data_IF_797318728466
#
_entry.id   IF_797318728466
#
_cell.length_a   1.000
_cell.length_b   1.000
_cell.length_c   1.000
_cell.angle_alpha   90.00
_cell.angle_beta   90.00
_cell.angle_gamma   90.00
#
_symmetry.space_group_name_H-M   'P 1'
#
loop_
_entity.id
_entity.type
_entity.pdbx_description
1 polymer ?
#
# COMPACT_ATOMS: atom_id res chain seq x y z
N UNK A 1 23.99 -19.05 -33.40
CA UNK A 1 23.68 -17.98 -32.53
C UNK A 1 22.21 -17.73 -31.71
N UNK A 2 22.71 -18.63 -30.44
CA UNK A 2 21.06 -18.50 -29.88
C UNK A 2 20.44 -17.07 -29.39
N UNK A 3 19.49 -16.60 -29.65
CA UNK A 3 18.71 -15.08 -29.36
C UNK A 3 18.69 -14.98 -27.81
N UNK A 4 19.36 -14.49 -27.00
CA UNK A 4 19.11 -13.94 -25.74
C UNK A 4 18.13 -12.94 -25.84
N UNK A 5 16.26 -13.80 -25.85
CA UNK A 5 15.72 -12.51 -25.53
C UNK A 5 16.34 -11.83 -23.98
N UNK A 6 16.40 -10.89 -23.71
CA UNK A 6 16.98 -10.43 -22.65
C UNK A 6 16.03 -9.75 -21.88
N UNK A 7 15.36 -10.51 -20.32
CA UNK A 7 14.59 -10.09 -20.24
C UNK A 7 14.74 -8.37 -19.67
N UNK A 8 13.51 -7.48 -20.00
CA UNK A 8 13.17 -6.18 -19.83
C UNK A 8 13.95 -6.30 -18.82
N UNK A 9 15.10 -5.25 -18.61
CA UNK A 9 15.42 -4.55 -18.00
C UNK A 9 14.81 -4.05 -16.49
N UNK A 10 15.14 -4.75 -15.35
CA UNK A 10 14.54 -4.22 -14.11
C UNK A 10 14.27 -2.56 -14.13
N UNK A 11 13.08 -2.88 -13.61
CA UNK A 11 12.59 -1.21 -13.79
C UNK A 11 13.24 -0.94 -11.95
N UNK A 12 14.19 -0.44 -12.00
CA UNK A 12 14.94 0.02 -10.62
C UNK A 12 14.00 1.02 -9.70
N UNK A 13 13.54 2.30 -10.58
CA UNK A 13 12.47 3.23 -9.41
C UNK A 13 11.35 1.78 -8.92
N UNK A 14 10.62 0.72 -9.33
CA UNK A 14 9.08 0.20 -8.50
C UNK A 14 9.77 -0.16 -7.77
N UNK A 15 10.57 -1.13 -7.46
CA UNK A 15 11.55 -1.18 -5.91
C UNK A 15 11.80 -0.25 -5.42
N UNK A 16 12.32 1.16 -5.44
CA UNK A 16 12.89 1.97 -5.07
C UNK A 16 11.18 2.45 -3.97
N UNK A 17 9.77 2.59 -5.00
CA UNK A 17 8.82 3.81 -4.43
C UNK A 17 8.01 2.49 -3.67
N UNK A 18 8.59 0.92 -3.89
CA UNK A 18 7.94 -0.33 -3.35
C UNK A 18 8.77 -0.12 -1.95
N UNK A 19 9.77 0.14 -1.77
CA UNK A 19 10.97 0.35 -0.60
C UNK A 19 10.33 1.19 0.44
N UNK A 20 9.77 2.67 -0.45
CA UNK A 20 9.36 3.85 0.41
C UNK A 20 8.21 3.47 1.13
N UNK A 21 6.96 2.66 0.52
CA UNK A 21 5.69 2.63 0.40
C UNK A 21 5.80 1.32 1.63
N UNK A 22 6.50 0.55 1.72
CA UNK A 22 6.27 -0.66 2.67
C UNK A 22 6.91 0.17 4.21
N UNK A 23 8.22 0.70 3.85
CA UNK A 23 8.76 1.48 4.93
C UNK A 23 7.27 2.57 5.83
N UNK A 24 7.01 3.35 4.87
CA UNK A 24 5.54 3.69 5.70
C UNK A 24 4.49 3.75 6.20
N UNK A 25 3.96 2.24 5.68
CA UNK A 25 3.15 0.95 5.80
C UNK A 25 3.50 0.82 7.50
N UNK A 26 4.77 0.52 7.85
CA UNK A 26 5.53 -0.45 8.63
C UNK A 26 5.49 1.17 9.88
N UNK A 27 5.92 1.68 9.54
CA UNK A 27 6.46 2.98 10.31
C UNK A 27 4.90 3.44 11.03
N UNK A 28 3.83 4.00 10.03
CA UNK A 28 2.50 4.33 9.90
C UNK A 28 1.33 3.67 11.14
N UNK A 29 1.72 1.80 10.80
CA UNK A 29 1.11 1.05 12.11
C UNK A 29 1.70 1.24 13.23
N UNK A 30 3.01 1.26 13.54
CA UNK A 30 3.81 1.47 14.93
C UNK A 30 2.91 2.79 15.32
N UNK A 31 3.52 4.12 14.45
CA UNK A 31 3.04 5.02 15.03
C UNK A 31 1.50 5.45 15.57
N UNK A 32 0.39 4.80 14.39
CA UNK A 32 -1.26 4.32 14.86
C UNK A 32 -1.31 4.65 16.56
N UNK A 33 -0.18 3.38 17.71
CA UNK A 33 -0.68 3.47 18.86
C UNK A 33 -0.73 4.28 19.85
N UNK A 34 0.33 5.70 19.27
CA UNK A 34 0.45 6.98 19.93
C UNK A 34 -0.48 8.04 18.79
N UNK A 35 -1.07 8.12 18.20
CA UNK A 35 -1.61 8.93 17.27
C UNK A 35 -2.27 10.08 17.90
N UNK A 36 -3.13 9.39 18.77
CA UNK A 36 -4.02 10.32 19.50
C UNK A 36 -3.47 10.99 20.86
N UNK A 37 -2.35 10.67 21.35
CA UNK A 37 -1.89 11.41 22.45
C UNK A 37 -0.47 12.57 21.89
N UNK A 38 -0.26 12.70 20.77
CA UNK A 38 0.69 13.64 20.31
C UNK A 38 0.24 14.23 18.89
N UNK A 39 -0.06 15.82 19.08
CA UNK A 39 -0.04 16.74 17.44
C UNK A 39 0.93 16.27 16.61
N UNK A 40 1.92 16.01 16.69
CA UNK A 40 3.23 15.78 16.15
C UNK A 40 3.16 14.20 15.50
N UNK A 41 3.07 13.52 15.83
CA UNK A 41 2.33 11.72 16.00
C UNK A 41 1.07 11.91 14.93
N UNK A 42 0.28 12.61 15.56
CA UNK A 42 -1.15 12.45 14.71
C UNK A 42 -0.97 12.93 13.31
N UNK A 43 -0.57 14.28 13.44
CA UNK A 43 0.02 15.09 11.83
C UNK A 43 0.83 13.80 10.70
N UNK A 44 1.70 14.02 11.44
CA UNK A 44 2.88 12.74 11.04
C UNK A 44 2.03 11.08 10.43
N UNK A 45 1.08 10.88 11.22
CA UNK A 45 0.33 9.42 10.92
C UNK A 45 -0.85 9.70 9.33
N UNK A 46 -1.37 11.50 9.86
CA UNK A 46 -2.38 11.79 8.89
C UNK A 46 -1.71 11.74 7.37
N UNK A 47 -0.17 12.77 7.28
CA UNK A 47 0.19 12.86 6.36
C UNK A 47 0.83 11.72 5.51
N UNK A 48 1.37 10.51 6.00
CA UNK A 48 1.50 9.22 5.72
C UNK A 48 0.55 8.60 5.04
N UNK A 49 -0.79 8.45 5.51
CA UNK A 49 -1.79 8.07 5.12
C UNK A 49 -2.54 8.53 3.87
N UNK A 50 -2.41 10.30 3.73
CA UNK A 50 -2.66 10.91 2.48
C UNK A 50 -1.86 10.30 1.04
N UNK A 51 -1.17 9.36 0.97
CA UNK A 51 -0.48 8.87 -0.04
C UNK A 51 0.13 7.72 -0.08
N UNK A 52 0.41 6.53 0.98
CA UNK A 52 1.55 5.98 1.39
C UNK A 52 0.54 4.64 0.15
N UNK A 53 -0.68 4.28 0.69
CA UNK A 53 -1.13 3.23 -0.07
C UNK A 53 -1.22 3.47 -1.36
N UNK A 54 -1.53 4.90 -1.60
CA UNK A 54 -2.17 5.00 -3.08
C UNK A 54 -0.71 4.72 -4.44
N UNK A 55 0.40 5.24 -3.23
CA UNK A 55 1.50 4.83 -4.30
C UNK A 55 1.95 3.29 -4.17
N UNK A 56 1.52 2.61 -3.04
CA UNK A 56 1.83 0.91 -2.76
C UNK A 56 0.89 0.19 -4.26
N UNK A 57 -0.47 0.66 -4.29
CA UNK A 57 -1.45 0.53 -5.50
C UNK A 57 -0.81 0.83 -6.46
N UNK A 58 -0.25 1.52 -7.16
CA UNK A 58 -0.17 2.41 -8.18
C UNK A 58 1.07 1.89 -8.59
N UNK A 59 1.70 1.34 -8.05
CA UNK A 59 3.15 0.08 -7.76
C UNK A 59 2.58 -1.06 -8.38
N UNK A 60 1.77 -1.46 -7.81
CA UNK A 60 0.89 -2.78 -7.92
C UNK A 60 0.44 -2.60 -9.35
N UNK A 61 -0.17 -1.68 -9.87
CA UNK A 61 -0.62 -1.56 -11.50
C UNK A 61 0.48 -1.56 -12.36
N UNK A 62 1.57 -1.02 -11.89
CA UNK A 62 2.85 -0.86 -12.92
C UNK A 62 3.57 -2.26 -13.29
N UNK A 63 3.15 -3.41 -11.85
CA UNK A 63 4.16 -3.99 -12.41
C UNK A 63 2.94 -5.23 -12.97
N UNK A 64 1.66 -5.14 -13.03
CA UNK A 64 0.39 -5.95 -13.56
C UNK A 64 0.50 -6.80 -14.43
N UNK A 65 0.48 -7.86 -14.91
CA UNK A 65 0.43 -8.74 -15.89
C UNK A 65 -0.87 -9.74 -16.12
N UNK A 66 -1.63 -9.52 -16.39
CA UNK A 66 -2.36 -10.81 -16.43
C UNK A 66 -2.34 -11.89 -16.22
N UNK A 67 -2.47 -13.15 -15.89
CA UNK A 67 -2.67 -14.42 -15.90
C UNK A 67 -3.69 -15.16 -15.01
N UNK A 68 -4.76 -15.74 -15.38
CA UNK A 68 -5.95 -16.61 -14.48
C UNK A 68 -5.20 -17.74 -13.48
N UNK A 69 -3.71 -18.10 -14.22
CA UNK A 69 -2.98 -19.04 -13.90
C UNK A 69 -2.57 -18.49 -12.10
N UNK A 70 -1.46 -17.30 -12.47
CA UNK A 70 -0.99 -16.81 -11.56
C UNK A 70 -2.07 -15.92 -9.95
N UNK A 71 -3.49 -15.94 -11.02
CA UNK A 71 -4.48 -15.05 -10.11
C UNK A 71 -4.84 -16.13 -8.73
N UNK A 72 -4.95 -17.71 -9.69
CA UNK A 72 -5.00 -19.10 -8.65
C UNK A 72 -4.11 -19.35 -7.62
N UNK A 73 -2.73 -19.51 -9.11
CA UNK A 73 -1.69 -20.43 -7.67
C UNK A 73 -1.12 -19.86 -7.44
N UNK A 74 -1.27 -18.17 -7.49
CA UNK A 74 -0.20 -17.36 -6.41
C UNK A 74 -1.10 -16.57 -5.71
N UNK A 75 -1.82 -15.56 -6.22
CA UNK A 75 -2.13 -14.33 -5.55
C UNK A 75 -3.46 -14.82 -4.85
N UNK A 76 -4.29 -15.75 -5.07
CA UNK A 76 -5.55 -16.20 -3.82
C UNK A 76 -4.38 -17.11 -2.96
N UNK A 77 -3.27 -17.84 -3.59
CA UNK A 77 -2.76 -18.44 -2.35
C UNK A 77 -2.25 -17.86 -1.45
N UNK A 78 -1.65 -16.56 -1.55
CA UNK A 78 -0.65 -15.40 -0.74
C UNK A 78 -1.91 -15.09 0.14
N UNK A 79 -2.54 -14.61 -0.65
CA UNK A 79 -4.09 -14.18 0.40
C UNK A 79 -4.91 -15.04 1.36
N UNK A 80 -4.85 -16.37 1.13
CA UNK A 80 -5.02 -17.92 1.90
C UNK A 80 -3.79 -17.92 2.91
N UNK A 81 -3.27 -18.10 2.20
CA UNK A 81 -2.23 -18.27 3.38
C UNK A 81 -1.74 -17.08 4.79
N UNK A 82 -1.65 -15.71 4.20
CA UNK A 82 -1.93 -14.88 4.85
C UNK A 82 -3.18 -14.62 5.67
N UNK A 83 -4.31 -15.33 5.76
CA UNK A 83 -5.43 -15.65 6.35
C UNK A 83 -4.91 -16.65 6.85
N UNK A 84 -4.44 -17.66 6.68
CA UNK A 84 -4.49 -18.73 8.01
C UNK A 84 -3.08 -18.21 8.76
N UNK A 85 -2.51 -17.10 8.74
CA UNK A 85 -1.55 -17.47 9.47
C UNK A 85 -2.01 -16.34 10.22
N UNK A 86 -2.93 -15.15 10.04
CA UNK A 86 -3.59 -14.07 10.86
C UNK A 86 -5.08 -14.90 12.00
N UNK A 87 -4.94 -16.22 11.19
CA UNK A 87 -6.20 -16.86 12.10
C UNK A 87 -5.52 -17.60 13.00
N UNK A 88 -4.52 -18.18 12.57
CA UNK A 88 -3.80 -18.99 13.68
C UNK A 88 -2.84 -18.40 14.87
N UNK A 89 -2.76 -16.85 14.56
CA UNK A 89 -2.26 -15.90 15.23
C UNK A 89 -3.28 -15.37 16.17
N UNK A 90 -4.45 -15.35 15.73
CA UNK A 90 -5.91 -14.82 16.42
C UNK A 90 -5.81 -16.02 17.46
N UNK A 91 -5.94 -16.92 17.03
CA UNK A 91 -6.63 -18.09 18.03
C UNK A 91 -5.89 -18.58 18.96
N UNK A 92 -4.59 -18.04 18.50
CA UNK A 92 -3.33 -19.40 19.80
C UNK A 92 -3.11 -17.63 20.49
N UNK A 93 -2.23 -16.34 20.06
CA UNK A 93 -1.89 -16.04 20.84
C UNK A 93 -3.25 -14.58 21.49
N UNK A 94 -4.00 -14.26 20.66
CA UNK A 94 -5.18 -13.15 21.00
C UNK A 94 -6.33 -13.79 21.80
N UNK A 95 -6.49 -15.70 21.65
CA UNK A 95 -7.46 -16.16 22.52
C UNK A 95 -8.54 -15.85 22.12
N UNK A 96 -9.09 -15.29 20.58
CA UNK A 96 -9.93 -14.51 20.24
C UNK A 96 -11.27 -15.58 20.27
N UNK A 97 -12.30 -15.79 20.59
CA UNK A 97 -13.63 -16.27 20.43
C UNK A 97 -14.15 -16.13 18.88
N UNK A 98 -14.39 -16.75 18.32
CA UNK A 98 -15.15 -16.91 16.29
C UNK A 98 -16.27 -16.84 16.42
N UNK A 99 -16.21 -17.52 17.56
CA UNK A 99 -18.31 -17.94 17.46
C UNK A 99 -19.09 -16.63 17.48
N UNK A 100 -18.25 -15.68 18.35
CA UNK A 100 -19.23 -13.76 18.27
C UNK A 100 -18.74 -13.39 16.89
N UNK A 101 -17.69 -14.02 16.20
CA UNK A 101 -17.41 -12.74 14.80
C UNK A 101 -17.32 -13.27 13.56
N UNK A 102 -18.52 -13.93 13.54
CA UNK A 102 -19.50 -14.88 12.84
C UNK A 102 -19.01 -16.20 12.11
N UNK A 103 -18.17 -16.89 12.83
CA UNK A 103 -17.63 -17.84 12.99
C UNK A 103 -16.39 -18.07 11.74
N UNK A 104 -15.46 -19.30 12.41
CA UNK A 104 -14.46 -19.52 11.77
C UNK A 104 -14.11 -19.14 10.34
N UNK A 105 -15.21 -19.45 9.36
CA UNK A 105 -15.10 -19.42 7.91
C UNK A 105 -15.20 -18.10 7.67
N UNK A 106 -15.92 -17.06 8.04
CA UNK A 106 -16.14 -15.91 8.09
C UNK A 106 -14.89 -15.33 8.53
N UNK A 107 -14.36 -15.72 9.88
CA UNK A 107 -12.65 -14.86 10.28
C UNK A 107 -12.08 -15.58 9.49
N UNK A 108 -11.79 -16.56 8.71
CA UNK A 108 -10.65 -16.76 7.53
C UNK A 108 -10.56 -16.94 6.20
N UNK A 109 -12.24 -16.28 5.67
CA UNK A 109 -12.39 -15.78 4.31
C UNK A 109 -12.26 -14.38 4.31
N UNK A 110 -12.61 -13.49 5.32
CA UNK A 110 -12.70 -11.97 5.18
C UNK A 110 -11.61 -11.26 5.62
N UNK A 111 -10.84 -10.24 5.29
CA UNK A 111 -9.94 -9.68 5.52
C UNK A 111 -9.84 -8.95 6.37
N UNK A 112 -8.55 -9.62 7.21
CA UNK A 112 -8.61 -8.85 8.60
C UNK A 112 -7.56 -8.05 8.96
N UNK A 113 -7.68 -6.58 9.37
CA UNK A 113 -6.93 -5.32 9.11
C UNK A 113 -6.08 -5.67 7.78
N UNK A 114 -5.13 -5.34 7.50
CA UNK A 114 -3.73 -5.08 6.43
C UNK A 114 -4.55 -5.61 5.75
N UNK A 115 -5.18 -7.08 5.62
CA UNK A 115 -4.97 -8.29 4.28
C UNK A 115 -6.21 -7.80 3.27
N UNK A 116 -6.75 -6.54 3.48
CA UNK A 116 -7.71 -5.87 2.83
C UNK A 116 -6.99 -5.53 1.14
N UNK A 117 -5.26 -5.27 1.38
CA UNK A 117 -5.08 -5.12 -0.57
C UNK A 117 -4.99 -5.89 -0.72
N UNK A 118 -4.35 -7.41 -0.19
CA UNK A 118 -4.38 -8.38 -1.05
C UNK A 118 -5.37 -8.75 -1.46
N UNK A 119 -6.46 -8.83 -0.85
CA UNK A 119 -8.35 -9.03 -1.01
C UNK A 119 -8.28 -8.42 -2.71
N UNK A 120 -8.35 -6.70 -2.06
CA UNK A 120 -8.42 -6.15 -3.06
C UNK A 120 -7.66 -6.42 -4.79
N UNK A 121 -6.12 -6.84 -4.53
CA UNK A 121 -5.33 -7.31 -5.80
C UNK A 121 -6.43 -8.15 -7.03
N UNK A 122 -6.61 -9.34 -5.95
CA UNK A 122 -7.74 -10.34 -6.75
C UNK A 122 -8.83 -10.09 -7.36
N UNK A 123 -9.62 -9.16 -7.11
CA UNK A 123 -10.07 -8.53 -7.46
C UNK A 123 -10.17 -7.25 -9.23
N UNK A 124 -9.21 -6.46 -8.32
CA UNK A 124 -8.20 -5.80 -9.59
C UNK A 124 -7.16 -6.40 -10.61
N UNK A 125 -7.09 -7.83 -10.38
CA UNK A 125 -6.47 -8.76 -11.57
C UNK A 125 -7.56 -8.97 -12.58
N UNK A 126 -8.42 -8.76 -11.91
CA UNK A 126 -9.96 -9.78 -13.41
C UNK A 126 -9.76 -8.20 -13.94
N UNK A 127 -9.92 -7.33 -13.54
CA UNK A 127 -9.77 -5.81 -14.67
C UNK A 127 -8.64 -5.28 -15.40
N UNK A 128 -8.00 -6.24 -15.39
CA UNK A 128 -6.44 -5.72 -16.44
C UNK A 128 -6.87 -6.42 -18.09
N UNK A 129 -7.86 -7.09 -17.95
CA UNK A 129 -7.81 -7.32 -19.84
C UNK A 129 -8.39 -5.75 -20.14
N UNK A 130 -9.43 -5.50 -19.58
CA UNK A 130 -10.00 -4.17 -20.20
C UNK A 130 -8.80 -3.01 -20.08
N UNK A 131 -7.97 -3.17 -18.91
CA UNK A 131 -7.74 -1.36 -18.72
C UNK A 131 -6.46 -2.02 -19.85
N UNK A 132 -5.63 -3.05 -19.63
CA UNK A 132 -4.92 -3.17 -20.56
C UNK A 132 -5.12 -2.97 -22.20
N UNK A 133 -6.47 -3.59 -22.64
CA UNK A 133 -6.94 -2.78 -24.14
C UNK A 133 -7.47 -1.59 -24.03
N UNK A 134 -7.88 -0.67 -23.18
CA UNK A 134 -8.09 0.34 -23.31
C UNK A 134 -6.47 1.12 -23.72
N UNK A 135 -5.66 0.85 -22.72
CA UNK A 135 -4.24 1.71 -23.16
C UNK A 135 -3.63 1.22 -24.01
N UNK A 136 -3.32 0.04 -24.62
CA UNK A 136 -2.82 -0.61 -25.82
C UNK A 136 -3.68 -0.20 -27.09
N UNK A 137 -4.81 -0.53 -26.94
CA UNK A 137 -5.58 -0.10 -28.04
C UNK A 137 -6.06 1.29 -28.72
N UNK A 138 -6.72 2.08 -27.44
CA UNK A 138 -6.97 3.31 -27.53
C UNK A 138 -5.73 4.32 -27.13
N UNK A 139 -4.64 4.10 -26.60
CA UNK A 139 -3.56 4.79 -26.26
C UNK A 139 -4.43 5.76 -25.11
N UNK A 140 -3.62 6.67 -25.35
CA UNK A 140 -4.02 8.02 -24.49
C UNK A 140 -5.38 8.57 -24.04
N UNK A 141 -6.64 8.16 -25.27
CA UNK A 141 -7.49 8.71 -24.77
C UNK A 141 -8.13 7.90 -23.93
N UNK A 142 -7.45 5.82 -24.56
CA UNK A 142 -8.53 5.04 -23.53
C UNK A 142 -8.14 4.82 -22.32
N UNK A 143 -6.73 5.55 -22.36
CA UNK A 143 -6.16 5.74 -20.70
C UNK A 143 -7.14 6.74 -19.70
N UNK A 144 -6.93 7.64 -20.41
CA UNK A 144 -7.92 8.63 -19.83
C UNK A 144 -9.61 8.09 -19.41
N UNK A 145 -9.70 7.92 -19.93
CA UNK A 145 -11.55 7.28 -20.16
C UNK A 145 -11.50 6.13 -19.37
N UNK A 146 -10.30 5.00 -18.41
CA UNK A 146 -10.40 4.34 -17.79
C UNK A 146 -9.90 4.67 -16.60
N UNK A 147 -9.35 5.47 -16.55
CA UNK A 147 -8.86 6.60 -15.28
C UNK A 147 -10.55 6.61 -14.59
N UNK A 148 -11.26 8.13 -16.10
CA UNK A 148 -12.22 8.52 -15.58
C UNK A 148 -13.29 7.70 -14.97
N UNK A 149 -13.72 6.31 -15.48
CA UNK A 149 -14.46 5.46 -15.06
C UNK A 149 -13.89 4.86 -14.01
N UNK A 150 -12.95 4.40 -13.44
CA UNK A 150 -12.31 3.83 -12.48
C UNK A 150 -12.58 5.16 -11.50
N UNK A 151 -12.23 6.60 -11.54
CA UNK A 151 -12.63 7.75 -10.41
C UNK A 151 -14.14 7.58 -10.26
N UNK A 152 -15.38 7.66 -11.18
CA UNK A 152 -16.35 7.55 -11.06
C UNK A 152 -17.15 6.68 -10.51
N UNK A 153 -16.42 5.01 -10.64
CA UNK A 153 -16.94 3.68 -9.73
C UNK A 153 -16.21 4.55 -8.40
N UNK A 154 -15.33 4.50 -7.93
CA UNK A 154 -14.73 4.91 -6.68
C UNK A 154 -15.37 5.61 -5.95
N UNK A 155 -15.94 7.10 -6.31
CA UNK A 155 -16.77 8.10 -5.81
C UNK A 155 -18.21 7.56 -5.70
N UNK A 156 -18.60 6.76 -6.92
CA UNK A 156 -20.25 6.20 -6.71
C UNK A 156 -20.28 5.29 -5.12
N UNK A 157 -19.39 4.39 -5.58
CA UNK A 157 -19.12 3.43 -4.15
C UNK A 157 -18.97 3.93 -2.89
N UNK A 158 -18.60 4.55 -2.64
CA UNK A 158 -18.70 5.81 -1.35
C UNK A 158 -20.30 6.29 -1.04
N UNK A 159 -21.14 5.96 -2.32
CA UNK A 159 -21.99 6.42 -1.98
C UNK A 159 -23.26 4.60 -0.74
N UNK A 160 -22.54 3.98 -0.95
CA UNK A 160 -23.17 2.53 -0.50
C UNK A 160 -22.42 1.97 0.94
N UNK A 161 -22.69 1.26 1.43
CA UNK A 161 -21.52 0.55 3.18
C UNK A 161 -21.55 -0.87 2.11
N UNK A 162 -20.65 -0.87 1.19
CA UNK A 162 -19.93 -2.31 1.32
C UNK A 162 -19.55 -3.10 2.37
N UNK A 163 -20.30 -4.66 2.65
CA UNK A 163 -19.67 -5.84 3.00
C UNK A 163 -18.19 -6.02 3.15
N UNK A 164 -17.71 -6.46 3.78
CA UNK A 164 -16.07 -7.20 3.63
C UNK A 164 -15.00 -6.39 2.82
N UNK A 165 -15.01 -5.23 3.75
CA UNK A 165 -13.95 -4.08 3.42
C UNK A 165 -14.19 -3.41 1.76
N UNK A 166 -15.28 -4.12 0.86
CA UNK A 166 -15.25 -3.38 -0.47
C UNK A 166 -15.22 -2.15 -0.80
N UNK A 167 -15.61 -1.42 0.27
CA UNK A 167 -15.61 0.43 0.19
C UNK A 167 -13.77 0.22 -0.23
N UNK A 168 -13.11 -0.59 0.20
CA UNK A 168 -11.57 0.09 0.13
C UNK A 168 -11.27 -0.35 -1.07
N UNK A 169 -11.58 -1.57 -1.44
CA UNK A 169 -11.19 -2.24 -3.16
C UNK A 169 -11.75 -1.43 -3.78
N UNK A 170 -12.85 -0.81 -3.90
CA UNK A 170 -13.46 0.52 -4.64
C UNK A 170 -12.73 1.63 -4.51
N UNK A 171 -12.18 2.40 -3.16
CA UNK A 171 -11.64 4.11 -3.25
C UNK A 171 -10.04 4.03 -3.68
N UNK A 172 -9.20 2.47 -3.35
CA UNK A 172 -7.94 2.36 -4.00
C UNK A 172 -7.86 2.17 -5.30
N UNK A 173 -9.23 1.77 -6.06
CA UNK A 173 -9.27 1.31 -7.45
C UNK A 173 -8.30 1.98 -8.29
N UNK A 174 -8.57 3.56 -8.46
CA UNK A 174 -8.42 4.21 -9.45
C UNK A 174 -6.57 4.23 -9.14
N UNK A 175 -6.00 3.96 -8.34
CA UNK A 175 -4.69 3.84 -8.08
C UNK A 175 -4.18 2.61 -8.84
N UNK A 176 -4.44 2.01 -8.71
CA UNK A 176 -3.78 0.41 -9.10
C UNK A 176 -4.54 1.05 -10.77
N UNK A 177 -5.33 1.10 -11.04
CA UNK A 177 -5.28 1.41 -12.36
C UNK A 177 -4.91 2.61 -12.95
N UNK A 178 -4.44 3.58 -12.42
CA UNK A 178 -3.45 4.60 -12.86
C UNK A 178 -2.25 3.92 -13.36
N UNK A 179 -1.77 2.99 -12.84
CA UNK A 179 -0.62 2.15 -12.72
C UNK A 179 -0.62 1.51 -14.21
N UNK A 180 -1.10 1.10 -14.47
CA UNK A 180 -1.75 -0.21 -15.13
C UNK A 180 -1.82 0.71 -16.54
N UNK A 181 -2.76 1.64 -16.50
CA UNK A 181 -2.95 2.96 -17.93
C UNK A 181 -2.14 3.54 -17.81
N UNK A 182 -1.42 4.15 -17.35
CA UNK A 182 -0.28 5.30 -17.36
C UNK A 182 1.06 5.03 -17.63
N UNK A 183 1.31 3.77 -17.12
CA UNK A 183 2.71 2.85 -17.27
C UNK A 183 3.92 3.39 -18.48
N UNK A 184 3.27 3.69 -19.41
CA UNK A 184 4.39 4.21 -20.42
C UNK A 184 4.57 5.64 -19.80
N UNK A 185 3.42 6.43 -19.63
CA UNK A 185 4.17 7.84 -19.72
C UNK A 185 4.87 7.84 -18.24
N UNK A 186 5.10 7.28 -16.86
CA UNK A 186 5.50 6.94 -15.77
C UNK A 186 6.78 6.52 -15.88
N UNK A 187 6.70 5.62 -16.80
CA UNK A 187 8.22 4.98 -17.18
C UNK A 187 9.47 6.49 -18.32
N UNK A 188 8.72 7.41 -18.48
CA UNK A 188 9.19 8.37 -19.52
C UNK A 188 9.40 9.38 -18.40
N UNK A 189 8.77 9.56 -17.35
CA UNK A 189 8.88 10.50 -16.33
C UNK A 189 10.00 9.88 -15.49
N UNK A 190 10.74 8.58 -15.21
CA UNK A 190 11.82 7.74 -14.25
C UNK A 190 12.19 8.58 -15.35
N UNK A 191 12.26 8.80 -16.64
CA UNK A 191 13.61 8.55 -17.12
C UNK A 191 14.15 9.67 -17.72
N UNK A 192 13.13 10.76 -17.67
CA UNK A 192 13.34 12.35 -17.72
C UNK A 192 13.88 12.91 -16.30
N UNK A 193 13.22 12.10 -15.42
CA UNK A 193 13.82 12.87 -14.50
C UNK A 193 15.05 12.28 -13.75
N UNK A 194 16.26 11.27 -14.29
CA UNK A 194 17.23 10.45 -14.40
C UNK A 194 18.18 11.60 -15.49
N UNK A 195 17.42 12.15 -16.64
CA UNK A 195 18.59 13.06 -17.75
C UNK A 195 18.70 14.57 -17.04
N UNK A 196 17.25 15.01 -16.26
CA UNK A 196 17.06 16.65 -16.17
C UNK A 196 16.90 16.98 -14.75
N UNK A 197 18.03 17.42 -13.73
CA UNK A 197 17.72 17.65 -12.72
C UNK A 197 16.46 18.18 -12.15
N UNK A 198 16.41 18.91 -12.69
CA UNK A 198 14.83 19.91 -12.26
C UNK A 198 13.73 19.08 -12.73
N UNK A 199 13.43 18.13 -13.34
CA UNK A 199 12.24 17.39 -13.42
C UNK A 199 12.55 16.81 -12.42
N UNK A 200 13.34 15.93 -11.43
CA UNK A 200 13.68 15.93 -9.92
C UNK A 200 13.06 16.67 -8.91
N UNK A 201 14.03 17.85 -8.97
CA UNK A 201 13.83 19.04 -8.07
C UNK A 201 12.81 19.51 -7.70
N UNK A 202 12.18 20.36 -8.81
CA UNK A 202 10.56 20.69 -8.77
C UNK A 202 10.11 19.98 -8.11
N UNK A 203 9.12 18.79 -8.93
CA UNK A 203 8.44 18.14 -7.86
C UNK A 203 8.50 17.63 -5.86
N UNK A 204 10.33 17.35 -5.97
CA UNK A 204 10.23 17.25 -4.65
C UNK A 204 9.97 18.50 -3.96
N UNK A 205 9.78 19.57 -3.82
CA UNK A 205 10.09 20.93 -3.31
C UNK A 205 8.05 21.16 -3.46
N UNK A 206 8.25 21.04 -4.59
CA UNK A 206 6.74 20.86 -4.47
C UNK A 206 5.72 20.31 -3.42
N UNK A 207 6.46 18.93 -3.22
CA UNK A 207 5.92 17.63 -2.58
C UNK A 207 6.20 18.40 -0.86
N UNK A 208 7.35 18.69 -0.49
CA UNK A 208 7.69 19.44 0.26
C UNK A 208 7.35 20.23 0.74
N UNK A 209 6.87 21.21 0.11
CA UNK A 209 5.72 22.71 0.27
C UNK A 209 4.56 22.75 0.73
N UNK A 210 4.02 21.58 -0.28
CA UNK A 210 2.48 21.42 0.29
C UNK A 210 2.21 20.38 1.25
N UNK A 211 3.07 19.06 1.87
CA UNK A 211 2.88 18.42 2.46
C UNK A 211 3.61 19.12 4.13
N UNK A 212 4.67 20.03 3.61
CA UNK A 212 4.93 21.22 4.97
C UNK A 212 3.63 22.04 5.39
N UNK A 213 3.09 22.66 4.34
CA UNK A 213 2.11 23.68 4.50
C UNK A 213 1.21 23.21 5.34
N UNK A 214 0.45 21.49 4.65
CA UNK A 214 -0.43 20.49 5.17
C UNK A 214 0.16 20.48 6.94
N UNK A 215 1.12 19.89 6.97
CA UNK A 215 1.53 19.39 8.22
C UNK A 215 1.77 20.77 9.15
N UNK A 216 2.32 21.82 8.64
CA UNK A 216 1.92 23.29 9.75
C UNK A 216 0.61 23.96 10.01
N UNK A 217 -0.31 23.56 9.04
CA UNK A 217 -1.82 24.05 9.41
C UNK A 217 -2.61 22.50 10.55
N UNK A 218 -1.92 21.51 10.60
CA UNK A 218 -2.35 20.17 11.54
C UNK A 218 -2.06 20.52 12.87
N UNK A 219 -0.13 21.50 12.98
CA UNK A 219 0.11 21.78 14.42
C UNK A 219 -0.44 22.78 14.78
N UNK A 220 -1.23 23.54 13.81
CA UNK A 220 -1.84 25.12 14.44
C UNK A 220 -3.12 24.43 14.72
N UNK A 221 -3.80 23.20 14.79
CA UNK A 221 -4.97 23.16 15.07
C UNK A 221 -5.14 22.52 16.64
N UNK A 222 -6.59 23.20 17.12
CA UNK A 222 -6.73 23.24 18.61
C UNK A 222 -7.18 22.10 18.85
N UNK A 223 -8.29 21.17 18.25
CA UNK A 223 -8.48 20.35 18.12
C UNK A 223 -8.09 18.80 17.95
N UNK A 224 -8.69 17.51 18.30
CA UNK A 224 -8.19 16.51 18.44
C UNK A 224 -8.41 16.07 16.40
N UNK A 225 -6.81 15.17 15.82
CA UNK A 225 -7.28 15.16 14.88
C UNK A 225 -7.58 14.28 14.21
N UNK A 226 -8.91 14.10 13.48
CA UNK A 226 -9.65 13.29 13.43
C UNK A 226 -9.87 12.92 12.12
N UNK A 227 -9.39 12.68 11.06
CA UNK A 227 -9.22 12.46 10.18
C UNK A 227 -9.69 10.87 9.70
N UNK A 228 -9.54 9.99 10.41
CA UNK A 228 -9.50 8.72 10.14
C UNK A 228 -10.21 8.26 9.47
N UNK A 229 -11.52 8.65 8.65
CA UNK A 229 -12.74 8.30 7.21
C UNK A 229 -12.03 9.01 5.97
N UNK A 230 -11.48 10.30 5.89
CA UNK A 230 -10.73 10.63 4.83
C UNK A 230 -9.43 9.89 4.28
N UNK A 231 -8.50 9.64 5.21
CA UNK A 231 -7.23 8.88 5.03
C UNK A 231 -7.60 7.03 4.91
N UNK A 232 -8.77 7.01 5.61
CA UNK A 232 -8.57 5.00 5.59
C UNK A 232 -9.69 4.52 4.71
N UNK A 233 -10.50 5.69 4.14
CA UNK A 233 -11.47 5.09 3.04
C UNK A 233 -11.88 3.80 3.46
N UNK A 234 -12.56 3.45 4.27
CA UNK A 234 -13.22 2.05 4.46
C UNK A 234 -14.83 2.20 5.27
N UNK A 235 -15.29 3.30 5.05
CA UNK A 235 -17.11 3.47 4.99
C UNK A 235 -17.52 4.19 4.32
N UNK A 236 -18.85 4.30 3.98
CA UNK A 236 -19.71 5.01 3.30
C UNK A 236 -19.58 6.63 3.71
N UNK A 237 -20.25 7.28 2.68
CA UNK A 237 -19.79 8.69 3.12
C UNK A 237 -20.99 9.07 3.97
N UNK A 238 -20.69 10.41 4.92
CA UNK A 238 -21.05 10.32 5.97
C UNK A 238 -20.88 11.83 6.94
N UNK A 239 -21.35 12.12 8.01
CA UNK A 239 -21.09 13.19 8.84
C UNK A 239 -19.19 13.42 9.00
N UNK A 240 -18.91 14.28 8.18
CA UNK A 240 -17.24 14.37 8.34
C UNK A 240 -16.70 13.52 7.21
N UNK A 241 -17.30 12.95 6.07
CA UNK A 241 -16.48 12.48 5.04
C UNK A 241 -17.35 12.12 4.15
N UNK A 242 -17.09 12.87 3.00
CA UNK A 242 -17.62 13.26 1.24
C UNK A 242 -17.55 12.67 0.43
N UNK A 243 -18.08 13.06 -0.62
CA UNK A 243 -17.41 12.38 -2.03
C UNK A 243 -16.32 13.38 -2.61
N UNK A 244 -16.25 14.87 -1.94
CA UNK A 244 -15.22 15.76 -2.21
C UNK A 244 -14.22 15.58 -1.46
N UNK A 245 -14.37 15.20 -0.66
CA UNK A 245 -12.74 14.92 0.40
C UNK A 245 -12.39 13.52 -0.41
N UNK A 246 -12.83 12.18 -0.81
CA UNK A 246 -12.87 11.03 -1.76
C UNK A 246 -12.21 11.88 -2.57
N UNK A 247 -12.84 12.54 -3.69
CA UNK A 247 -11.98 13.43 -4.69
C UNK A 247 -10.65 14.27 -4.40
N UNK A 248 -10.49 14.95 -3.34
CA UNK A 248 -9.51 15.32 -3.12
C UNK A 248 -7.94 14.43 -2.62
N UNK A 249 -8.66 13.48 -2.06
CA UNK A 249 -7.72 12.17 -1.61
C UNK A 249 -7.26 11.56 -2.76
N UNK A 250 -8.09 11.25 -3.85
CA UNK A 250 -7.68 10.37 -4.89
C UNK A 250 -6.79 11.04 -5.97
N UNK A 251 -6.92 12.88 -6.21
CA UNK A 251 -6.12 13.64 -6.55
C UNK A 251 -5.18 13.86 -5.87
N UNK A 252 -4.75 14.15 -4.90
CA UNK A 252 -3.56 14.25 -3.86
C UNK A 252 -2.77 12.89 -4.05
N UNK A 253 -3.51 11.50 -3.62
CA UNK A 253 -2.68 10.51 -3.92
C UNK A 253 -1.69 10.18 -5.35
N UNK A 254 -2.91 10.46 -6.36
CA UNK A 254 -1.97 10.39 -7.87
C UNK A 254 -1.32 11.23 -8.28
N UNK A 255 -1.18 12.56 -7.71
CA UNK A 255 -0.39 13.72 -7.71
C UNK A 255 0.79 13.48 -7.25
N UNK A 256 1.02 13.20 -5.81
CA UNK A 256 2.08 12.58 -4.84
C UNK A 256 2.75 11.36 -5.51
N UNK A 257 2.05 10.51 -5.82
CA UNK A 257 2.47 8.92 -6.45
C UNK A 257 3.23 9.87 -7.81
N UNK A 258 3.55 10.88 -8.48
CA UNK A 258 3.80 11.00 -9.38
C UNK A 258 4.84 11.74 -9.43
N UNK A 259 4.60 12.91 -8.18
CA UNK A 259 5.55 13.19 -7.94
C UNK A 259 7.02 12.40 -7.10
N UNK A 260 6.33 11.51 -6.64
CA UNK A 260 7.36 10.66 -6.12
C UNK A 260 8.29 9.42 -6.94
N UNK A 261 7.61 9.32 -7.98
CA UNK A 261 8.10 8.82 -9.19
C UNK A 261 9.46 9.72 -9.90
N UNK A 262 9.33 10.77 -10.12
CA UNK A 262 10.45 12.22 -10.16
C UNK A 262 11.31 11.95 -9.32
N UNK A 263 11.03 12.19 -7.99
CA UNK A 263 11.76 12.64 -6.76
C UNK A 263 12.87 11.83 -6.44
N UNK A 264 12.64 10.82 -6.28
CA UNK A 264 13.04 9.49 -5.91
C UNK A 264 13.46 8.10 -6.33
N UNK A 265 13.19 7.99 -8.12
CA UNK A 265 13.23 6.89 -8.64
C UNK A 265 14.75 6.60 -8.60
N UNK A 266 15.67 7.09 -8.36
CA UNK A 266 17.74 7.19 -7.87
C UNK A 266 17.71 6.47 -6.88
N UNK A 267 17.02 6.45 -5.32
CA UNK A 267 17.23 6.55 -4.39
C UNK A 267 17.17 4.72 -4.19
N UNK A 268 18.46 4.47 -4.44
CA UNK A 268 18.39 3.07 -4.40
C UNK A 268 18.93 2.13 -3.44
N UNK A 269 19.02 3.17 -2.36
CA UNK A 269 18.91 2.82 -0.65
C UNK A 269 17.40 1.81 -0.31
N UNK A 270 16.08 2.38 -1.00
CA UNK A 270 14.78 1.83 -0.62
C UNK A 270 14.90 0.19 -1.80
N UNK A 271 15.52 0.05 -2.26
CA UNK A 271 15.65 -1.08 -3.44
C UNK A 271 15.43 -2.26 -3.17
N UNK A 272 16.53 -2.78 -1.87
CA UNK A 272 16.09 -3.62 -1.30
C UNK A 272 15.39 -3.88 -0.11
N UNK A 273 14.34 -2.87 0.36
CA UNK A 273 13.42 -3.18 0.98
C UNK A 273 12.10 -3.43 0.07
N UNK A 274 11.92 -2.95 -1.30
CA UNK A 274 11.17 -2.98 -2.58
C UNK A 274 11.00 -4.26 -2.85
N UNK A 275 11.96 -5.13 -3.13
CA UNK A 275 12.20 -6.53 -3.71
C UNK A 275 11.47 -7.43 -2.37
N UNK A 276 11.20 -7.38 -1.44
CA UNK A 276 11.08 -8.22 -0.56
C UNK A 276 9.71 -7.48 0.49
N UNK A 277 8.95 -6.86 -0.01
CA UNK A 277 8.20 -6.03 0.32
C UNK A 277 6.70 -7.04 0.83
N UNK A 278 6.58 -8.63 0.51
CA UNK A 278 5.54 -9.21 0.73
C UNK A 278 5.49 -9.89 2.07
N UNK A 279 6.47 -10.56 2.21
CA UNK A 279 6.86 -11.05 3.46
C UNK A 279 7.29 -9.96 4.57
N UNK A 280 7.45 -8.69 4.24
CA UNK A 280 7.46 -7.47 5.69
C UNK A 280 5.79 -7.08 5.28
N UNK A 281 5.04 -6.90 4.51
CA UNK A 281 3.49 -6.66 4.55
C UNK A 281 2.74 -7.92 5.09
N UNK A 282 3.10 -8.90 4.98
CA UNK A 282 2.02 -10.50 6.06
C UNK A 282 2.41 -10.09 7.17
N UNK A 283 3.57 -10.06 7.78
CA UNK A 283 4.34 -10.36 9.33
C UNK A 283 4.41 -9.10 9.73
N UNK A 284 4.44 -7.60 9.56
CA UNK A 284 4.93 -6.86 10.47
C UNK A 284 3.54 -6.58 11.67
N UNK A 285 2.31 -7.05 10.64
CA UNK A 285 0.62 -6.59 11.37
C UNK A 285 1.06 -7.70 13.10
N UNK A 286 1.22 -8.63 12.43
CA UNK A 286 1.57 -10.00 13.87
C UNK A 286 2.03 -9.59 15.26
N UNK A 287 3.68 -9.29 14.32
CA UNK A 287 4.19 -8.95 15.46
C UNK A 287 3.84 -7.33 16.19
N UNK A 288 3.29 -6.31 15.35
CA UNK A 288 2.54 -5.23 15.86
C UNK A 288 1.58 -5.65 16.95
N UNK A 289 0.75 -6.27 16.61
CA UNK A 289 -0.24 -6.86 17.55
C UNK A 289 0.02 -7.52 18.50
N UNK A 290 0.53 -8.48 18.36
CA UNK A 290 1.89 -9.23 19.70
C UNK A 290 2.21 -8.32 20.98
N UNK A 291 3.12 -7.26 20.43
CA UNK A 291 3.40 -6.34 21.32
C UNK A 291 2.59 -5.53 21.90
N UNK A 292 1.36 -5.27 21.13
CA UNK A 292 0.47 -4.29 21.68
C UNK A 292 -0.54 -5.46 22.85
N UNK A 293 -0.67 -6.38 22.50
CA UNK A 293 -1.04 -7.78 23.94
C UNK A 293 -0.46 -7.66 24.82
N UNK A 294 0.95 -7.53 24.66
CA UNK A 294 2.05 -7.70 25.90
C UNK A 294 1.93 -6.29 26.44
N UNK A 295 1.11 -5.51 26.16
CA UNK A 295 0.89 -4.12 26.75
C UNK A 295 2.44 -3.29 26.43
N UNK A 296 3.26 -3.52 25.59
CA UNK A 296 4.88 -3.06 25.49
C UNK A 296 4.61 -1.94 25.13
N UNK A 297 3.06 -0.91 24.63
CA UNK A 297 3.16 0.53 24.21
C UNK A 297 2.95 1.37 25.70
N UNK A 298 2.33 0.90 26.60
CA UNK A 298 1.61 1.44 27.76
C UNK A 298 2.59 2.49 28.33
N UNK A 299 4.00 1.97 28.90
CA UNK A 299 5.07 2.68 29.51
C UNK A 299 5.13 4.04 29.19
N UNK A 300 5.47 3.93 27.37
CA UNK A 300 5.69 4.96 26.11
C UNK A 300 4.76 5.89 26.28
N UNK A 301 3.76 5.44 25.83
CA UNK A 301 2.90 6.63 25.93
C UNK A 301 2.98 7.70 26.87
N UNK A 302 3.31 7.75 28.82
CA UNK A 302 3.47 8.23 29.12
C UNK A 302 4.57 9.45 28.95
N UNK A 303 5.69 9.16 27.96
CA UNK A 303 7.16 9.38 27.97
C UNK A 303 6.94 10.84 26.84
N UNK A 304 8.39 11.68 27.38
CA UNK A 304 7.61 12.94 25.81
C UNK A 304 8.19 12.43 24.78
N UNK A 305 7.32 13.46 23.48
CA UNK A 305 7.59 13.03 22.05
C UNK A 305 8.73 12.87 21.86
N UNK A 306 9.25 13.57 21.84
CA UNK A 306 10.54 12.79 20.82
C UNK A 306 11.41 11.32 21.46
N UNK A 307 11.30 10.60 22.72
CA UNK A 307 11.26 9.43 22.93
C UNK A 307 10.24 8.53 22.54
N UNK A 308 9.24 8.45 22.38
CA UNK A 308 7.78 8.55 21.87
C UNK A 308 8.44 8.18 20.23
N UNK A 309 8.82 9.22 19.61
CA UNK A 309 9.29 8.96 17.91
C UNK A 309 10.57 8.05 17.97
N UNK A 310 11.90 8.32 18.68
CA UNK A 310 12.48 7.57 18.87
C UNK A 310 12.29 6.22 19.25
N UNK A 311 11.57 5.69 19.81
CA UNK A 311 11.07 4.55 20.47
C UNK A 311 10.08 3.75 18.79
N UNK A 312 9.00 4.14 18.30
CA UNK A 312 8.33 4.01 17.24
C UNK A 312 9.43 3.67 16.22
N UNK A 313 10.73 4.48 15.72
CA UNK A 313 11.50 4.97 15.08
C UNK A 313 12.33 3.22 15.32
N UNK A 314 12.42 2.89 16.56
CA UNK A 314 13.37 1.54 16.75
C UNK A 314 12.33 0.70 16.78
N UNK A 315 11.01 0.12 17.02
CA UNK A 315 10.60 -0.86 16.40
C UNK A 315 10.41 -1.42 15.29
N UNK A 316 10.19 -0.06 14.76
CA UNK A 316 10.18 0.12 12.86
C UNK A 316 11.05 -0.57 12.28
N UNK A 317 12.01 0.32 12.90
CA UNK A 317 13.00 -0.72 11.82
C UNK A 317 14.27 -1.81 11.73
N UNK A 318 13.45 -1.95 13.75
CA UNK A 318 14.03 -3.77 14.22
C UNK A 318 13.20 -4.45 13.17
N UNK A 319 11.78 -4.52 13.00
CA UNK A 319 10.40 -4.72 12.50
C UNK A 319 11.29 -4.98 11.10
N UNK A 320 11.51 -4.22 10.36
CA UNK A 320 12.02 -4.38 8.93
C UNK A 320 13.14 -4.77 8.93
N UNK A 321 14.26 -4.99 9.76
CA UNK A 321 15.49 -5.37 9.71
C UNK A 321 15.32 -6.97 9.51
N UNK A 322 14.48 -7.62 11.10
CA UNK A 322 13.73 -9.01 10.96
C UNK A 322 13.29 -8.88 9.37
N UNK A 323 12.33 -8.52 9.11
CA UNK A 323 11.58 -8.97 7.91
C UNK A 323 12.07 -9.16 6.63
N UNK A 324 12.94 -8.17 6.77
CA UNK A 324 13.76 -8.15 5.07
C UNK A 324 15.21 -8.42 5.36
N UNK A 325 15.37 -9.60 6.73
CA UNK A 325 16.48 -10.68 6.81
C UNK A 325 16.32 -11.97 5.59
N UNK A 326 17.55 -12.68 5.01
CA UNK A 326 17.80 -13.70 4.56
C UNK A 326 16.87 -14.35 4.38
N UNK A 327 16.88 -15.22 6.24
CA UNK A 327 16.20 -16.59 6.45
C UNK A 327 14.51 -16.48 6.21
N UNK A 328 14.26 -15.28 6.91
CA UNK A 328 12.81 -14.86 6.52
C UNK A 328 12.15 -14.71 5.28
N UNK A 329 12.83 -14.35 4.73
CA UNK A 329 12.55 -14.30 3.11
C UNK A 329 12.43 -15.37 2.23
N UNK A 330 13.38 -16.31 2.83
CA UNK A 330 13.89 -17.84 1.97
C UNK A 330 12.34 -18.35 2.33
N UNK A 331 12.28 -18.84 3.80
CA UNK A 331 11.04 -19.14 4.17
C UNK A 331 9.71 -18.96 3.49
N UNK A 332 9.39 -17.24 3.48
CA UNK A 332 8.42 -16.54 2.66
C UNK A 332 8.18 -17.35 1.61
N UNK A 333 9.11 -17.07 0.73
CA UNK A 333 9.08 -17.54 -1.07
C UNK A 333 9.11 -19.01 -0.89
N UNK A 334 9.35 -19.83 -0.26
CA UNK A 334 9.61 -20.98 -0.70
C UNK A 334 7.74 -21.46 0.14
N UNK A 335 7.12 -20.98 1.15
CA UNK A 335 5.23 -21.03 1.25
C UNK A 335 4.88 -20.05 0.25
N UNK A 336 5.29 -19.29 -0.30
CA UNK A 336 4.59 -18.44 -1.26
C UNK A 336 4.41 -19.17 -2.97
N UNK A 337 5.60 -20.05 -2.74
CA UNK A 337 5.91 -20.81 -4.12
C UNK A 337 5.30 -22.06 -3.85
N UNK A 338 4.99 -23.04 -3.17
CA UNK A 338 4.41 -24.01 -2.73
C UNK A 338 3.58 -24.40 -4.24
N UNK A 339 2.31 -23.57 -4.73
CA UNK A 339 1.86 -24.26 -5.40
C UNK A 339 1.84 -23.50 -6.78
N UNK A 340 2.68 -22.50 -7.01
CA UNK A 340 2.97 -21.83 -7.94
C UNK A 340 4.86 -23.01 -8.50
N UNK A 341 4.85 -23.76 -9.67
CA UNK A 341 4.98 -24.05 -10.51
C UNK A 341 6.14 -23.23 -11.96
N UNK A 342 7.15 -22.96 -12.09
CA UNK A 342 7.30 -21.89 -13.31
C UNK A 342 6.92 -22.51 -14.41
N UNK A 343 6.48 -22.84 -15.66
CA UNK A 343 6.39 -23.30 -16.66
C UNK A 343 8.52 -23.62 -16.75
N UNK A 344 8.57 -24.73 -17.18
CA UNK A 344 9.96 -25.44 -17.74
C UNK A 344 9.76 -24.39 -19.25
N UNK A 345 10.50 -23.32 -19.30
CA UNK A 345 10.75 -22.60 -20.88
C UNK A 345 11.25 -24.32 -21.81
N UNK A 346 10.33 -25.05 -22.83
CA UNK A 346 10.41 -26.01 -23.75
C UNK A 346 11.81 -25.24 -24.47
N UNK A 347 12.65 -25.73 -24.30
CA UNK A 347 13.89 -25.08 -25.70
C UNK A 347 13.42 -25.32 -27.00
#
# INVERSE_FOLDING_TARGET
MADRQSAAPRRDYIDILKGLGILLVVFGHFMEQYRLGSHLIGATFITIYWFHMALFCMCSGLVAHFSLRKLITQQLWLYLLGQAIMLAFRAVVLQEDFATSGGLLAAFLLPWRHMWYLYALLFWHLTLPVLTFLRDKLRLGGAVLGLALSVAISLWAGTIDWPFTLVRVFAFYPFYAFGVLFRPQIDLLDRAASRFWAVRVVPALLLLAGYGFRFWQMMQYEGQLSESAKIFNDVAYGEGYTMADRAVFLLVGIVTSIGLVAALGNCRMLAPLGKRTLAIYLLHMPILTFLVDLGFYEPARQMPVPVIVAWVLLEALGCLCILNSEPVNRVFNWLANLWYKPRKKTS
#
